data_IF_244430123990
#
_entry.id   IF_244430123990
#
_cell.length_a   1.000
_cell.length_b   1.000
_cell.length_c   1.000
_cell.angle_alpha   90.00
_cell.angle_beta   90.00
_cell.angle_gamma   90.00
#
_symmetry.space_group_name_H-M   'P 1'
#
loop_
_entity.id
_entity.type
_entity.pdbx_description
1 polymer ?
#
# COMPACT_ATOMS: atom_id res chain seq x y z
N UNK A 1 2.06 1.05 13.11
CA UNK A 1 1.53 2.75 13.13
C UNK A 1 1.64 3.24 14.63
N UNK A 2 1.01 2.09 15.38
CA UNK A 2 0.91 3.26 17.31
C UNK A 2 2.47 3.20 17.49
N UNK A 3 3.26 2.42 16.90
CA UNK A 3 5.01 2.48 17.72
C UNK A 3 5.62 3.62 17.27
N UNK A 4 5.00 3.90 15.93
CA UNK A 4 5.83 5.16 15.48
C UNK A 4 5.31 6.56 16.04
N UNK A 5 3.63 6.66 16.46
CA UNK A 5 3.14 7.39 16.79
C UNK A 5 3.53 8.05 18.15
N UNK A 6 3.86 6.62 19.09
CA UNK A 6 4.33 6.74 20.52
C UNK A 6 5.58 7.49 20.27
N UNK A 7 6.20 7.46 19.26
CA UNK A 7 7.76 7.94 19.29
C UNK A 7 7.99 9.02 19.15
N UNK A 8 6.68 9.54 18.78
CA UNK A 8 6.77 11.21 18.24
C UNK A 8 7.30 11.39 16.78
N UNK A 9 7.50 10.76 16.21
CA UNK A 9 7.25 10.23 14.58
C UNK A 9 5.98 10.84 13.67
N UNK A 10 5.97 11.89 13.03
CA UNK A 10 5.26 12.61 11.91
C UNK A 10 4.81 11.30 10.89
N UNK A 11 4.17 10.64 10.80
CA UNK A 11 3.40 9.66 9.64
C UNK A 11 2.08 10.36 9.07
N UNK A 12 2.54 10.32 7.72
CA UNK A 12 1.29 10.49 6.84
C UNK A 12 1.43 9.41 5.72
N UNK A 13 -0.07 8.88 5.77
CA UNK A 13 0.06 7.50 4.87
C UNK A 13 -1.40 6.77 5.01
N UNK A 14 -1.13 5.70 4.44
CA UNK A 14 -2.32 4.40 4.56
C UNK A 14 -1.56 3.17 4.59
N UNK A 15 -2.45 2.22 5.46
CA UNK A 15 -2.16 0.80 5.07
C UNK A 15 -3.56 0.16 4.40
N UNK A 16 -3.56 -1.08 4.54
CA UNK A 16 -4.65 -1.86 3.94
C UNK A 16 -4.66 -2.70 4.91
N UNK A 17 -6.14 -3.29 4.81
CA UNK A 17 -6.60 -4.20 5.72
C UNK A 17 -7.37 -4.94 5.41
N UNK A 18 -7.30 -6.12 5.79
CA UNK A 18 -8.39 -7.55 5.58
C UNK A 18 -9.65 -7.28 6.36
N UNK A 19 -10.91 -6.93 5.01
CA UNK A 19 -12.17 -6.85 5.36
C UNK A 19 -13.07 -8.33 5.55
N UNK A 20 -13.40 -8.80 6.86
CA UNK A 20 -14.01 -10.13 6.98
C UNK A 20 -15.30 -10.22 6.89
N UNK A 21 -16.15 -11.01 7.04
CA UNK A 21 -17.52 -11.14 7.44
C UNK A 21 -18.03 -11.85 9.24
N UNK A 22 -19.07 -11.92 9.60
CA UNK A 22 -19.01 -12.47 10.46
C UNK A 22 -18.70 -13.90 10.78
N UNK A 23 -18.01 -14.90 9.80
CA UNK A 23 -17.67 -16.00 10.29
C UNK A 23 -16.22 -16.38 9.49
N UNK A 24 -16.01 -14.81 9.52
CA UNK A 24 -14.18 -14.67 9.15
C UNK A 24 -13.98 -14.97 7.75
N UNK A 25 -14.37 -15.39 6.97
CA UNK A 25 -14.43 -14.94 5.33
C UNK A 25 -13.51 -14.07 5.02
N UNK A 26 -13.21 -14.05 4.20
CA UNK A 26 -12.86 -12.39 3.24
C UNK A 26 -13.53 -12.27 2.53
N UNK A 27 -14.03 -11.12 2.56
CA UNK A 27 -14.82 -10.40 1.66
C UNK A 27 -14.58 -8.87 1.43
N UNK A 28 -13.50 -8.57 1.16
CA UNK A 28 -12.44 -7.30 0.28
C UNK A 28 -11.84 -6.96 1.57
N UNK A 29 -11.59 -5.68 1.30
CA UNK A 29 -9.88 -5.05 2.00
C UNK A 29 -10.38 -3.73 1.59
N UNK A 30 -10.18 -3.14 3.47
CA UNK A 30 -10.13 -1.70 3.26
C UNK A 30 -8.85 -1.01 2.89
N UNK A 31 -8.79 0.59 2.94
CA UNK A 31 -7.64 1.79 3.17
C UNK A 31 -7.95 1.91 4.27
N UNK A 32 -6.77 2.20 5.48
CA UNK A 32 -7.05 2.78 6.33
C UNK A 32 -5.45 4.20 6.56
N UNK A 33 -6.39 4.91 6.88
CA UNK A 33 -4.97 6.50 7.05
C UNK A 33 -4.40 6.22 8.64
N UNK A 34 -2.97 7.22 8.52
CA UNK A 34 -2.57 7.55 9.45
C UNK A 34 -3.29 7.85 10.56
N UNK A 35 -4.36 8.48 9.63
CA UNK A 35 -5.27 9.65 10.64
C UNK A 35 -6.97 9.06 11.60
N UNK A 36 -6.77 7.92 10.90
CA UNK A 36 -7.62 7.03 11.39
C UNK A 36 -9.06 6.84 10.29
N UNK A 37 -9.10 7.44 9.31
CA UNK A 37 -10.67 6.92 8.23
C UNK A 37 -10.03 5.93 7.77
N UNK A 38 -11.46 4.94 7.47
CA UNK A 38 -11.40 3.97 6.85
C UNK A 38 -12.25 3.64 5.83
N UNK A 39 -12.03 3.62 4.42
CA UNK A 39 -12.53 3.69 3.48
C UNK A 39 -12.37 1.85 2.52
N UNK A 40 -13.37 1.36 1.74
CA UNK A 40 -13.42 0.43 1.19
C UNK A 40 -12.32 0.53 -0.06
N UNK A 41 -11.32 -0.20 0.12
CA UNK A 41 -10.79 -0.52 -1.39
C UNK A 41 -11.15 -2.03 -2.36
N UNK A 42 -11.55 -2.70 -2.09
CA UNK A 42 -12.15 -3.78 -2.62
C UNK A 42 -12.81 -4.77 -2.29
N UNK A 43 -13.84 -5.60 -2.99
CA UNK A 43 -15.34 -5.71 -2.33
C UNK A 43 -15.42 -7.31 -3.21
N UNK A 44 -15.85 -8.38 -3.12
CA UNK A 44 -16.74 -9.30 -4.03
C UNK A 44 -17.72 -8.53 -4.53
N UNK A 45 -17.54 -8.89 -5.78
CA UNK A 45 -18.96 -8.52 -6.24
C UNK A 45 -20.13 -8.55 -5.84
N UNK A 46 -21.15 -7.51 -5.46
CA UNK A 46 -22.80 -8.53 -5.18
C UNK A 46 -23.46 -8.48 -6.54
N UNK A 47 -23.85 -9.41 -7.10
CA UNK A 47 -24.84 -9.48 -8.02
C UNK A 47 -26.06 -8.61 -8.46
N UNK A 48 -25.82 -7.47 -9.29
CA UNK A 48 -26.38 -6.51 -9.71
C UNK A 48 -25.97 -5.03 -9.40
N UNK A 49 -25.18 -4.57 -9.01
CA UNK A 49 -24.34 -3.78 -9.16
C UNK A 49 -23.37 -3.48 -10.94
N UNK A 50 -24.01 -2.89 -11.76
CA UNK A 50 -23.62 -3.21 -13.05
C UNK A 50 -22.36 -2.12 -13.59
N UNK A 51 -21.99 -1.30 -12.12
CA UNK A 51 -20.59 -0.94 -12.06
C UNK A 51 -19.74 -1.76 -12.77
N UNK A 52 -19.16 -1.15 -13.68
CA UNK A 52 -17.81 -2.13 -14.68
C UNK A 52 -16.59 -1.88 -13.86
N UNK A 53 -16.39 -2.45 -12.50
CA UNK A 53 -14.65 -2.27 -11.89
C UNK A 53 -14.03 -3.31 -12.36
N UNK A 54 -12.67 -2.72 -12.26
CA UNK A 54 -11.85 -3.47 -12.27
C UNK A 54 -11.39 -4.54 -11.25
N UNK A 55 -11.38 -5.81 -11.88
CA UNK A 55 -11.03 -7.34 -10.90
C UNK A 55 -9.83 -7.66 -10.62
N UNK A 56 -9.35 -7.74 -9.69
CA UNK A 56 -8.50 -8.69 -9.09
C UNK A 56 -8.56 -10.05 -8.37
N UNK A 57 -8.68 -11.17 -9.36
CA UNK A 57 -9.41 -12.30 -8.99
C UNK A 57 -11.15 -11.85 -9.13
N UNK A 58 -10.99 -12.26 -7.54
CA UNK A 58 -12.92 -12.49 -7.46
C UNK A 58 -13.06 -11.32 -6.37
N UNK A 59 -12.25 -10.30 -6.71
CA UNK A 59 -12.07 -8.99 -6.05
C UNK A 59 -12.68 -7.70 -6.83
N UNK A 60 -13.85 -7.03 -6.61
CA UNK A 60 -14.19 -5.54 -7.44
C UNK A 60 -13.49 -4.98 -6.95
N UNK A 61 -12.35 -3.60 -7.48
CA UNK A 61 -11.28 -3.05 -7.23
C UNK A 61 -12.34 -1.41 -7.21
N UNK A 62 -12.25 -0.83 -6.04
CA UNK A 62 -12.95 0.60 -5.89
C UNK A 62 -12.09 1.40 -6.46
N UNK A 63 -11.25 1.70 -7.44
CA UNK A 63 -10.03 2.72 -7.92
C UNK A 63 -9.95 4.21 -7.76
N UNK A 64 -10.92 4.57 -8.08
CA UNK A 64 -11.95 6.39 -7.69
C UNK A 64 -12.05 6.38 -6.37
N UNK A 65 -12.68 5.67 -5.88
CA UNK A 65 -12.37 5.54 -3.99
C UNK A 65 -11.42 5.90 -3.31
N UNK A 66 -10.45 4.09 -3.71
CA UNK A 66 -9.22 4.41 -3.19
C UNK A 66 -8.14 5.85 -3.63
N UNK A 67 -8.19 6.09 -4.68
CA UNK A 67 -7.50 7.26 -5.00
C UNK A 67 -8.07 8.70 -4.31
N UNK A 68 -9.15 9.34 -4.28
CA UNK A 68 -9.93 10.47 -3.12
C UNK A 68 -9.52 10.12 -1.82
N UNK A 69 -9.02 9.03 -1.02
CA UNK A 69 -8.04 8.64 -0.01
C UNK A 69 -6.89 8.81 0.12
N UNK A 70 -6.54 7.97 -0.88
CA UNK A 70 -4.38 8.01 -1.17
C UNK A 70 -4.45 9.06 -1.38
N UNK A 71 -4.12 10.02 -2.60
CA UNK A 71 -4.21 11.00 -3.31
C UNK A 71 -3.35 12.33 -2.93
N UNK A 72 -4.74 12.57 -1.54
CA UNK A 72 -4.42 13.39 -0.73
C UNK A 72 -3.53 13.47 0.34
N UNK A 73 -2.90 12.04 0.68
CA UNK A 73 -2.05 11.45 1.57
C UNK A 73 -1.09 11.75 1.03
N UNK A 74 -0.31 11.86 -0.28
CA UNK A 74 0.62 11.40 -1.10
C UNK A 74 1.13 12.50 -1.36
N UNK A 75 0.21 13.50 -2.00
CA UNK A 75 0.67 15.24 -1.98
C UNK A 75 -0.48 16.26 -1.13
N UNK A 76 -0.11 17.40 -1.73
CA UNK A 76 -0.78 18.54 -2.06
C UNK A 76 -0.97 18.23 -3.40
N UNK A 77 -0.93 17.39 -4.07
CA UNK A 77 -0.80 17.52 -5.86
C UNK A 77 -1.71 16.29 -5.98
N UNK A 78 -2.15 16.84 -7.48
CA UNK A 78 -3.45 16.28 -7.94
C UNK A 78 -3.10 14.95 -9.11
N UNK A 79 -4.58 13.52 -8.82
CA UNK A 79 -4.94 13.22 -9.80
C UNK A 79 -4.60 11.80 -10.50
N UNK A 80 -5.50 10.19 -10.06
CA UNK A 80 -5.80 9.40 -10.90
C UNK A 80 -4.47 8.72 -11.85
N UNK A 81 -4.31 7.26 -11.44
CA UNK A 81 -3.89 6.09 -12.04
C UNK A 81 -3.33 6.61 -13.27
N UNK A 82 -1.95 6.39 -13.37
CA UNK A 82 -0.59 6.70 -13.48
C UNK A 82 -0.71 7.67 -12.38
N UNK A 83 -1.02 8.76 -11.98
CA UNK A 83 -0.80 9.79 -11.48
C UNK A 83 -0.18 9.40 -9.66
N UNK A 84 -0.80 8.01 -9.01
CA UNK A 84 -0.07 7.48 -8.13
C UNK A 84 1.25 6.66 -8.56
N UNK A 85 1.43 6.57 -9.98
CA UNK A 85 3.12 5.87 -9.97
C UNK A 85 3.81 7.31 -9.90
N UNK A 86 3.45 8.59 -10.41
CA UNK A 86 4.41 9.90 -10.60
C UNK A 86 4.64 10.19 -9.25
N UNK A 87 3.31 10.44 -8.29
CA UNK A 87 3.51 11.06 -7.52
C UNK A 87 4.38 10.46 -6.43
N UNK A 88 4.79 8.54 -6.45
CA UNK A 88 5.51 7.90 -6.20
C UNK A 88 6.75 8.01 -6.27
N UNK A 89 7.08 8.20 -7.60
CA UNK A 89 7.88 8.41 -8.77
C UNK A 89 8.71 9.90 -8.11
N UNK A 90 7.81 10.71 -7.67
CA UNK A 90 8.29 12.22 -7.55
C UNK A 90 8.73 12.27 -5.97
N UNK A 91 8.16 11.70 -5.29
CA UNK A 91 8.22 11.54 -3.71
C UNK A 91 10.07 10.83 -3.29
N UNK A 92 10.08 9.77 -4.15
CA UNK A 92 11.35 9.00 -4.25
C UNK A 92 12.44 10.19 -5.06
N UNK A 93 12.30 10.75 -5.85
CA UNK A 93 13.24 12.07 -6.10
C UNK A 93 13.30 13.34 -4.96
N UNK A 94 12.38 13.65 -3.91
CA UNK A 94 12.43 14.64 -3.62
C UNK A 94 13.42 14.55 -2.10
N UNK A 95 13.73 13.37 -1.72
CA UNK A 95 14.52 13.21 -0.14
C UNK A 95 14.31 13.91 0.92
N UNK A 96 12.56 14.12 0.87
CA UNK A 96 11.87 15.34 2.30
C UNK A 96 11.64 14.50 3.24
N UNK A 97 11.19 12.80 3.17
CA UNK A 97 10.91 11.79 3.36
C UNK A 97 11.18 10.20 3.18
N UNK A 98 11.20 9.86 4.93
CA UNK A 98 11.69 8.37 4.35
C UNK A 98 10.13 7.52 4.47
N UNK A 99 9.86 7.28 3.16
CA UNK A 99 9.19 6.41 2.65
C UNK A 99 9.09 4.61 2.92
N UNK A 100 8.11 4.09 3.23
CA UNK A 100 7.92 2.87 3.52
C UNK A 100 6.80 2.13 2.69
N UNK A 101 7.16 1.31 2.13
CA UNK A 101 6.17 0.47 0.64
C UNK A 101 6.39 -0.68 0.81
N UNK A 102 5.31 -1.37 0.02
CA UNK A 102 5.34 -3.02 0.18
C UNK A 102 5.38 -2.85 -0.72
N UNK A 103 5.79 -3.84 -1.98
CA UNK A 103 6.60 -3.82 -3.46
C UNK A 103 6.10 -5.42 -3.50
N UNK A 104 5.39 -5.87 -4.27
CA UNK A 104 5.62 -7.74 -4.26
C UNK A 104 6.95 -7.75 -4.91
N UNK A 105 7.09 -9.12 -4.14
CA UNK A 105 8.76 -9.77 -4.47
C UNK A 105 8.51 -9.95 -6.18
N UNK A 106 9.35 -10.28 -6.73
CA UNK A 106 9.49 -10.33 -8.27
C UNK A 106 8.61 -11.56 -8.71
N UNK A 107 7.44 -11.71 -9.20
CA UNK A 107 6.71 -12.69 -9.62
C UNK A 107 6.75 -12.91 -11.30
N UNK A 108 6.03 -14.25 -11.24
CA UNK A 108 5.66 -14.10 -12.67
C UNK A 108 4.66 -13.28 -13.49
N UNK A 109 5.13 -12.47 -14.32
CA UNK A 109 4.76 -11.76 -14.84
C UNK A 109 4.99 -10.20 -15.82
N UNK A 110 4.80 -9.17 -16.07
CA UNK A 110 5.32 -8.21 -16.63
C UNK A 110 6.00 -7.35 -15.40
N UNK A 111 7.38 -6.64 -15.30
CA UNK A 111 7.87 -5.99 -14.50
C UNK A 111 6.77 -4.61 -14.53
N UNK A 112 6.32 -4.19 -13.35
CA UNK A 112 6.07 -2.72 -13.05
C UNK A 112 7.14 -1.84 -13.11
N UNK A 113 6.71 -0.62 -14.38
CA UNK A 113 8.14 0.09 -14.38
C UNK A 113 8.12 1.08 -12.82
N UNK A 114 7.55 1.37 -11.78
CA UNK A 114 7.64 1.85 -10.81
C UNK A 114 7.73 0.71 -9.83
N UNK A 115 7.68 -0.48 -9.97
CA UNK A 115 8.24 -1.45 -8.76
C UNK A 115 10.05 -1.87 -9.00
N UNK A 116 10.16 -1.79 -10.71
CA UNK A 116 11.49 -1.75 -10.78
C UNK A 116 12.46 -0.16 -10.25
N UNK A 117 11.84 1.06 -10.23
CA UNK A 117 11.83 2.34 -9.99
C UNK A 117 12.53 2.37 -8.50
N UNK A 118 11.95 1.46 -7.31
CA UNK A 118 11.38 1.36 -6.50
C UNK A 118 12.88 0.59 -5.81
N UNK A 119 13.10 -0.35 -6.86
CA UNK A 119 13.94 -1.85 -6.57
C UNK A 119 15.28 -1.01 -6.62
N UNK A 120 15.64 -0.64 -7.80
CA UNK A 120 16.67 0.08 -8.07
C UNK A 120 16.81 1.55 -7.59
N UNK A 121 16.60 2.01 -6.64
CA UNK A 121 16.75 3.13 -6.05
C UNK A 121 17.94 3.44 -5.31
N UNK A 122 18.77 4.34 -5.75
CA UNK A 122 19.99 4.54 -4.52
C UNK A 122 20.41 4.12 -3.39
N UNK A 123 19.21 4.68 -2.81
CA UNK A 123 18.87 4.81 -1.74
C UNK A 123 17.95 3.93 -0.41
N UNK A 124 17.37 3.11 -1.33
CA UNK A 124 16.38 2.37 -1.07
C UNK A 124 16.90 0.90 -0.19
N UNK A 125 16.27 0.26 1.34
CA UNK A 125 16.40 -0.56 1.63
C UNK A 125 15.38 -1.35 1.63
N UNK A 126 15.97 -2.68 0.83
CA UNK A 126 14.85 -3.82 0.56
C UNK A 126 15.18 -4.98 1.25
N UNK A 127 13.58 -4.95 2.09
CA UNK A 127 13.48 -6.07 3.32
C UNK A 127 12.66 -7.16 2.96
N UNK A 128 13.57 -8.27 2.44
CA UNK A 128 12.65 -9.06 1.89
C UNK A 128 11.69 -10.19 3.50
N UNK A 129 10.33 -9.98 3.07
CA UNK A 129 9.92 -10.94 4.20
C UNK A 129 9.44 -11.96 3.83
N UNK A 130 10.33 -13.40 3.97
CA UNK A 130 9.70 -14.56 3.60
C UNK A 130 9.35 -15.64 4.83
N UNK A 131 7.93 -14.76 4.54
CA UNK A 131 6.56 -15.64 5.67
C UNK A 131 7.18 -16.89 6.28
N UNK A 132 6.82 -16.79 7.58
CA UNK A 132 6.44 -17.75 8.33
C UNK A 132 4.99 -18.13 9.12
N UNK A 133 4.03 -18.11 8.60
CA UNK A 133 2.48 -18.44 9.09
C UNK A 133 2.72 -18.24 10.33
N UNK A 134 2.42 -16.61 10.81
CA UNK A 134 1.74 -16.01 12.95
C UNK A 134 1.95 -14.08 12.04
N UNK A 135 0.71 -13.56 12.86
CA UNK A 135 0.50 -12.64 12.40
C UNK A 135 1.26 -11.72 13.07
N UNK A 136 2.56 -11.67 12.97
CA UNK A 136 3.31 -10.37 13.76
C UNK A 136 5.10 -9.86 12.81
N UNK A 137 5.11 -9.09 12.50
CA UNK A 137 5.79 -8.42 11.77
C UNK A 137 7.32 -8.61 12.65
N UNK A 138 7.76 -9.75 12.11
CA UNK A 138 9.29 -9.83 12.68
C UNK A 138 9.94 -9.87 11.37
N UNK A 139 10.87 -8.37 12.12
CA UNK A 139 12.00 -8.23 10.92
C UNK A 139 13.24 -8.56 11.68
N UNK A 140 13.91 -9.70 10.86
CA UNK A 140 15.25 -10.28 11.15
C UNK A 140 16.31 -9.34 11.00
N UNK A 141 16.68 -8.36 11.69
CA UNK A 141 18.04 -7.85 11.59
C UNK A 141 18.89 -8.18 11.51
N UNK A 142 19.39 -9.49 10.53
CA UNK A 142 20.18 -9.83 10.22
C UNK A 142 21.21 -9.50 9.16
N UNK A 143 20.75 -8.10 8.60
CA UNK A 143 21.75 -7.35 7.62
C UNK A 143 22.08 -6.26 7.99
N UNK A 144 23.42 -5.87 8.23
CA UNK A 144 24.16 -4.93 8.98
C UNK A 144 24.06 -3.25 8.45
N UNK A 145 22.86 -3.06 9.33
CA UNK A 145 22.77 -1.22 9.82
C UNK A 145 24.41 -0.70 9.66
N UNK A 146 25.01 0.11 8.64
CA UNK A 146 26.18 1.21 8.68
C UNK A 146 25.45 2.34 8.60
N UNK A 147 25.34 3.19 9.59
CA UNK A 147 24.82 4.78 9.55
C UNK A 147 25.59 5.69 8.09
#
# INVERSE_FOLDING_TARGET
MKQLQEKQVSVAGFYTTEKRDTHGNRIGFNIVTTEGMTAPLAAIKSDGDGTRLPMIGRYAVDVVGFERVALPLMEKMELLSDTFCRALASLLDQRRCALLLTIPVAGRGRPLPVVERIRGHPHALLVTVLDNKSTWWQIDADVGVTF
#
